data_IF_407041227443
#
_entry.id   IF_407041227443
#
_cell.length_a   1.000
_cell.length_b   1.000
_cell.length_c   1.000
_cell.angle_alpha   90.00
_cell.angle_beta   90.00
_cell.angle_gamma   90.00
#
_symmetry.space_group_name_H-M   'P 1'
#
loop_
_entity.id
_entity.type
_entity.pdbx_description
1 polymer ?
#
# COMPACT_ATOMS: atom_id res chain seq x y z
N UNK A 1 3.03 12.96 18.92
CA UNK A 1 4.24 12.91 20.14
C UNK A 1 5.86 12.36 18.95
N UNK A 2 5.43 11.50 18.16
CA UNK A 2 7.20 11.49 17.58
C UNK A 2 7.68 12.99 16.62
N UNK A 3 6.19 13.49 16.09
CA UNK A 3 6.73 14.71 15.18
C UNK A 3 7.37 15.92 16.33
N UNK A 4 6.96 16.53 17.58
CA UNK A 4 7.30 16.49 18.40
C UNK A 4 8.40 16.67 18.82
N UNK A 5 9.17 15.47 18.95
CA UNK A 5 10.52 14.46 19.44
C UNK A 5 11.46 14.91 18.53
N UNK A 6 11.00 14.76 17.26
CA UNK A 6 11.82 15.15 16.20
C UNK A 6 12.04 16.65 15.81
N UNK A 7 11.20 17.71 16.07
CA UNK A 7 11.29 18.67 16.13
C UNK A 7 12.22 19.55 17.37
N UNK A 8 11.93 19.05 18.44
CA UNK A 8 13.08 19.36 19.51
C UNK A 8 14.50 18.69 18.82
N UNK A 9 14.45 17.31 18.97
CA UNK A 9 15.71 17.11 18.55
C UNK A 9 16.68 17.48 17.50
N UNK A 10 16.14 18.19 16.31
CA UNK A 10 16.67 18.51 15.11
C UNK A 10 17.00 20.34 15.76
N UNK A 11 16.11 21.11 17.05
CA UNK A 11 17.09 22.16 17.17
C UNK A 11 17.81 21.84 18.64
N UNK A 12 18.61 20.44 18.83
CA UNK A 12 19.10 20.42 19.59
C UNK A 12 20.46 20.09 18.90
N UNK A 13 21.70 20.46 19.19
CA UNK A 13 23.10 19.89 18.03
C UNK A 13 23.64 19.66 19.51
N UNK A 14 23.53 18.32 20.50
CA UNK A 14 24.08 17.85 21.56
C UNK A 14 24.71 16.78 21.18
N UNK A 15 25.32 16.41 22.02
CA UNK A 15 25.48 14.50 22.18
C UNK A 15 24.29 13.90 22.88
N UNK A 16 23.50 14.78 23.72
CA UNK A 16 22.41 14.05 23.86
C UNK A 16 21.16 13.72 23.19
N UNK A 17 20.81 14.66 22.26
CA UNK A 17 20.12 14.72 21.20
C UNK A 17 20.60 13.90 19.71
N UNK A 18 21.98 13.14 19.67
CA UNK A 18 22.43 12.47 18.97
C UNK A 18 22.20 10.87 19.36
N UNK A 19 22.30 10.68 20.89
CA UNK A 19 22.82 9.24 21.93
C UNK A 19 20.54 9.22 21.40
N UNK A 20 19.78 10.13 21.60
CA UNK A 20 18.29 10.06 21.46
C UNK A 20 17.61 9.06 19.77
N UNK A 21 18.05 10.39 19.00
CA UNK A 21 18.10 9.69 17.91
C UNK A 21 18.56 8.44 17.18
N UNK A 22 19.80 7.81 17.59
CA UNK A 22 20.04 6.58 17.46
C UNK A 22 19.19 5.54 18.26
N UNK A 23 18.92 5.99 19.36
CA UNK A 23 17.88 4.86 19.60
C UNK A 23 16.87 4.69 19.07
N UNK A 24 16.00 6.30 18.84
CA UNK A 24 14.83 6.01 17.88
C UNK A 24 15.03 5.12 16.56
N UNK A 25 16.30 5.90 15.32
CA UNK A 25 16.24 5.41 14.64
C UNK A 25 16.39 3.49 14.51
N UNK A 26 17.35 3.15 15.76
CA UNK A 26 17.67 1.55 15.85
C UNK A 26 16.30 1.29 16.32
N UNK A 27 15.37 1.57 16.85
CA UNK A 27 13.97 1.24 17.19
C UNK A 27 12.99 1.03 16.06
N UNK A 28 12.85 1.97 14.93
CA UNK A 28 12.71 2.29 13.94
C UNK A 28 12.63 1.16 13.22
N UNK A 29 13.77 0.62 13.24
CA UNK A 29 14.40 0.01 12.44
C UNK A 29 14.01 -1.87 12.86
N UNK A 30 14.83 -1.99 14.28
CA UNK A 30 13.78 -3.24 14.41
C UNK A 30 12.64 -3.71 14.35
N UNK A 31 11.66 -2.38 15.00
CA UNK A 31 10.38 -2.45 14.45
C UNK A 31 9.90 -3.03 13.40
N UNK A 32 10.68 -2.17 12.36
CA UNK A 32 10.17 -2.76 10.60
C UNK A 32 10.84 -4.12 10.46
N UNK A 33 11.82 -4.61 10.44
CA UNK A 33 12.18 -5.74 10.89
C UNK A 33 11.43 -6.87 10.93
N UNK A 34 10.84 -6.53 12.30
CA UNK A 34 9.92 -7.88 12.89
C UNK A 34 8.37 -7.57 12.13
N UNK A 35 8.33 -6.56 11.75
CA UNK A 35 6.63 -6.50 10.99
C UNK A 35 7.12 -6.99 9.12
N UNK A 36 7.87 -6.74 8.97
CA UNK A 36 8.65 -7.19 7.50
C UNK A 36 8.44 -8.89 7.25
N UNK A 37 9.26 -9.27 8.59
CA UNK A 37 9.59 -10.44 9.06
C UNK A 37 7.69 -11.46 8.60
N UNK A 38 7.12 -10.60 9.40
CA UNK A 38 5.27 -11.61 9.87
C UNK A 38 4.66 -11.25 8.58
N UNK A 39 5.09 -10.34 7.57
CA UNK A 39 4.58 -10.42 6.32
C UNK A 39 4.16 -11.52 5.35
N UNK A 40 5.04 -11.64 4.91
CA UNK A 40 4.94 -12.84 4.28
C UNK A 40 4.05 -14.84 5.21
N UNK A 41 4.01 -14.33 6.71
CA UNK A 41 2.97 -15.41 7.40
C UNK A 41 1.87 -14.86 7.05
N UNK A 42 1.43 -13.84 7.30
CA UNK A 42 0.17 -13.25 7.60
C UNK A 42 -0.48 -13.45 5.62
N UNK A 43 0.61 -13.52 4.52
CA UNK A 43 0.06 -13.64 3.35
C UNK A 43 -0.46 -15.19 2.98
N UNK A 44 0.69 -15.74 3.42
CA UNK A 44 -0.14 -17.29 3.24
C UNK A 44 -0.64 -17.87 4.19
N UNK A 45 -0.98 -17.52 5.47
CA UNK A 45 -1.99 -17.69 6.66
C UNK A 45 -3.76 -17.19 6.07
N UNK A 46 -3.30 -15.72 5.22
CA UNK A 46 -4.54 -15.82 5.02
C UNK A 46 -5.15 -15.93 3.52
N UNK A 47 -4.07 -16.37 2.14
CA UNK A 47 -4.32 -16.26 0.97
C UNK A 47 -4.58 -17.73 0.80
N UNK A 48 -3.95 -18.43 1.00
CA UNK A 48 -3.88 -19.70 1.02
C UNK A 48 -5.03 -20.72 1.68
N UNK A 49 -5.71 -20.57 2.66
CA UNK A 49 -6.82 -20.97 2.97
C UNK A 49 -8.05 -20.46 2.37
N UNK A 50 -8.11 -19.28 1.67
CA UNK A 50 -8.87 -18.28 1.60
C UNK A 50 -9.17 -18.92 -0.34
N UNK A 51 -8.34 -19.05 -0.96
CA UNK A 51 -8.66 -19.85 -1.88
C UNK A 51 -8.66 -21.40 -2.07
N UNK A 52 -8.61 -22.01 -1.11
CA UNK A 52 -9.13 -23.58 -1.04
C UNK A 52 -10.39 -23.57 -1.06
N UNK A 53 -11.19 -22.44 0.19
CA UNK A 53 -12.23 -22.23 0.23
C UNK A 53 -13.37 -21.89 -0.27
N UNK A 54 -12.65 -21.28 -1.69
CA UNK A 54 -13.56 -20.91 -3.04
C UNK A 54 -13.61 -22.02 -3.98
N UNK A 55 -13.00 -23.45 -3.59
CA UNK A 55 -12.84 -24.37 -4.41
C UNK A 55 -12.45 -24.53 -5.89
N UNK A 56 -13.60 -25.07 -6.62
CA UNK A 56 -13.74 -25.07 -8.17
C UNK A 56 -13.54 -23.83 -8.68
N UNK A 57 -14.16 -22.59 -7.67
CA UNK A 57 -14.43 -20.93 -8.13
C UNK A 57 -12.92 -20.45 -8.02
N UNK A 58 -11.95 -20.69 -7.20
CA UNK A 58 -10.97 -20.44 -7.16
C UNK A 58 -9.96 -19.67 -8.41
N UNK A 59 -9.96 -20.37 -9.21
CA UNK A 59 -9.30 -19.83 -10.44
C UNK A 59 -9.90 -18.52 -11.24
N UNK A 60 -10.91 -18.90 -10.86
CA UNK A 60 -11.99 -17.52 -11.52
C UNK A 60 -12.06 -16.29 -10.71
N UNK A 61 -12.08 -16.58 -9.26
CA UNK A 61 -12.36 -15.20 -8.49
C UNK A 61 -10.59 -14.66 -8.49
N UNK A 62 -9.60 -15.27 -8.61
CA UNK A 62 -8.26 -14.70 -8.50
C UNK A 62 -8.19 -13.93 -10.10
N UNK A 63 -8.44 -14.25 -11.03
CA UNK A 63 -8.81 -13.51 -12.75
C UNK A 63 -9.49 -12.24 -12.05
N UNK A 64 -10.48 -12.60 -11.76
CA UNK A 64 -11.68 -11.14 -11.32
C UNK A 64 -10.83 -10.74 -10.56
N UNK A 65 -10.18 -11.05 -9.12
CA UNK A 65 -9.31 -10.05 -8.65
C UNK A 65 -8.03 -9.44 -8.95
N UNK A 66 -7.02 -9.75 -9.71
CA UNK A 66 -6.29 -9.23 -10.52
C UNK A 66 -6.90 -7.92 -11.29
N UNK A 67 -7.97 -8.66 -12.36
CA UNK A 67 -8.70 -7.75 -13.53
C UNK A 67 -9.27 -6.43 -12.46
N UNK A 68 -9.72 -6.54 -11.73
CA UNK A 68 -10.39 -4.96 -11.22
C UNK A 68 -8.98 -4.60 -10.40
N UNK A 69 -8.31 -5.14 -9.93
CA UNK A 69 -6.99 -4.18 -9.06
C UNK A 69 -5.60 -3.45 -10.14
N UNK A 70 -5.91 -4.65 -11.06
CA UNK A 70 -4.65 -3.44 -12.55
C UNK A 70 -5.88 -2.56 -12.78
N UNK A 71 -7.30 -2.45 -13.50
CA UNK A 71 -7.96 -1.56 -13.94
C UNK A 71 -8.08 -0.74 -12.77
N UNK A 72 -8.33 -0.73 -11.56
CA UNK A 72 -8.10 0.41 -11.08
C UNK A 72 -6.74 1.34 -10.99
N UNK A 73 -5.64 0.32 -10.80
CA UNK A 73 -4.38 1.20 -10.69
C UNK A 73 -4.33 1.99 -11.73
N UNK A 74 -4.37 1.46 -12.97
CA UNK A 74 -3.90 1.81 -14.24
C UNK A 74 -4.88 3.31 -14.81
N UNK A 75 -6.24 2.77 -14.24
CA UNK A 75 -7.05 4.23 -14.15
C UNK A 75 -7.05 5.11 -13.41
N UNK A 76 -6.58 4.97 -12.61
CA UNK A 76 -6.18 6.09 -11.61
C UNK A 76 -4.89 7.02 -11.97
N UNK A 77 -3.97 6.02 -12.38
CA UNK A 77 -2.49 7.04 -13.59
C UNK A 77 -3.41 7.69 -14.23
N UNK A 78 -4.20 6.95 -14.95
CA UNK A 78 -5.08 8.10 -16.32
C UNK A 78 -5.21 9.08 -15.95
N UNK A 79 -6.35 9.00 -14.65
CA UNK A 79 -6.85 10.28 -13.89
C UNK A 79 -5.84 11.12 -13.17
N UNK A 80 -4.50 10.59 -13.01
CA UNK A 80 -3.37 11.56 -12.66
C UNK A 80 -2.89 12.31 -13.58
N UNK A 81 -2.99 11.66 -14.75
CA UNK A 81 -2.06 11.84 -16.65
C UNK A 81 -3.34 13.48 -16.75
N UNK A 82 -4.47 13.13 -16.83
CA UNK A 82 -5.71 13.70 -17.17
C UNK A 82 -5.73 15.28 -16.60
N UNK A 83 -5.44 14.90 -14.92
CA UNK A 83 -5.28 16.01 -13.88
C UNK A 83 -4.39 17.47 -14.16
N UNK A 84 -3.01 16.35 -14.36
CA UNK A 84 -1.66 16.70 -14.34
C UNK A 84 -2.14 17.88 -15.49
N UNK A 85 -2.06 17.31 -16.71
CA UNK A 85 -2.13 18.35 -17.70
C UNK A 85 -3.49 19.55 -17.68
N UNK A 86 -4.35 19.40 -16.93
CA UNK A 86 -5.12 20.37 -16.75
C UNK A 86 -5.16 20.98 -15.82
N UNK A 87 -4.26 20.90 -14.63
CA UNK A 87 -4.05 21.55 -13.12
C UNK A 87 -3.13 22.13 -13.79
N UNK A 88 -1.73 21.59 -13.73
CA UNK A 88 -0.33 21.74 -12.97
C UNK A 88 0.18 23.33 -14.17
N UNK A 89 -0.70 23.26 -15.27
CA UNK A 89 0.23 24.70 -16.03
C UNK A 89 -0.30 25.79 -15.72
N UNK A 90 -1.17 26.07 -14.45
CA UNK A 90 -2.57 26.80 -13.66
C UNK A 90 -1.37 27.18 -12.33
N UNK A 91 -0.23 26.50 -12.00
CA UNK A 91 0.81 26.39 -11.03
C UNK A 91 1.86 27.39 -11.11
N UNK A 92 2.25 28.24 -10.16
CA UNK A 92 3.70 28.39 -10.14
C UNK A 92 4.44 28.13 -9.07
N UNK A 93 5.51 26.90 -9.18
CA UNK A 93 5.70 25.84 -8.38
C UNK A 93 7.66 26.11 -8.61
N UNK A 94 8.18 26.47 -7.95
CA UNK A 94 9.48 26.96 -7.67
C UNK A 94 10.24 25.39 -6.82
N UNK A 95 11.32 25.46 -7.47
CA UNK A 95 12.12 23.65 -7.32
C UNK A 95 12.88 24.48 -6.30
N UNK A 96 13.19 25.34 -5.54
CA UNK A 96 14.13 25.38 -4.43
C UNK A 96 14.19 24.74 -3.37
N UNK A 97 15.04 23.74 -3.36
CA UNK A 97 14.42 22.73 -2.19
C UNK A 97 16.23 22.60 -1.42
N UNK A 98 16.26 23.12 -0.07
CA UNK A 98 17.20 23.07 0.85
C UNK A 98 17.68 21.57 1.35
N UNK A 99 19.20 20.79 1.79
CA UNK A 99 19.41 19.74 1.72
C UNK A 99 18.61 19.19 3.55
N UNK A 100 18.28 18.15 3.59
CA UNK A 100 17.91 17.46 4.46
C UNK A 100 19.10 16.99 5.47
N UNK A 101 18.43 16.57 6.57
CA UNK A 101 19.77 16.30 7.65
C UNK A 101 19.55 15.04 7.16
N UNK A 102 20.69 14.61 7.98
CA UNK A 102 20.99 12.81 7.64
C UNK A 102 20.77 12.00 8.97
N UNK A 103 20.19 11.19 8.99
CA UNK A 103 19.76 10.17 9.66
C UNK A 103 21.07 10.00 10.37
N UNK A 104 21.42 9.46 11.78
CA UNK A 104 22.59 8.70 12.27
C UNK A 104 22.22 7.28 12.40
N UNK A 105 23.11 6.43 11.82
CA UNK A 105 23.61 5.20 11.70
C UNK A 105 22.99 4.23 12.86
N UNK A 106 22.12 3.10 12.88
CA UNK A 106 21.63 2.80 14.14
C UNK A 106 22.84 1.91 15.07
N UNK A 107 21.94 2.09 16.15
CA UNK A 107 23.53 1.42 17.49
C UNK A 107 24.06 -0.12 17.00
N UNK A 108 22.85 -0.76 16.60
CA UNK A 108 23.11 -2.27 16.58
C UNK A 108 22.62 -2.41 15.10
N UNK A 109 22.71 -3.39 14.65
CA UNK A 109 21.74 -4.05 13.24
C UNK A 109 21.57 -5.37 13.94
N UNK A 110 19.95 -5.65 14.15
CA UNK A 110 19.32 -6.58 13.93
C UNK A 110 19.22 -7.37 13.10
N UNK A 111 19.50 -7.50 12.20
CA UNK A 111 18.44 -8.26 11.06
C UNK A 111 18.04 -9.85 11.02
N UNK A 112 16.87 -9.72 10.90
CA UNK A 112 15.66 -10.53 10.94
C UNK A 112 15.17 -10.92 9.77
N UNK A 113 15.49 -11.64 8.85
CA UNK A 113 15.50 -12.23 7.29
C UNK A 113 14.26 -12.87 7.32
N UNK A 114 13.94 -12.02 6.44
CA UNK A 114 11.79 -12.70 5.97
C UNK A 114 12.49 -14.34 5.55
N UNK A 115 11.04 -15.13 5.99
CA UNK A 115 11.44 -16.36 5.39
C UNK A 115 11.71 -16.74 4.00
N UNK A 116 10.67 -15.48 2.95
CA UNK A 116 10.57 -15.31 2.16
C UNK A 116 10.65 -14.09 1.45
N UNK A 117 10.62 -13.39 0.27
CA UNK A 117 10.22 -12.44 0.00
C UNK A 117 8.49 -12.31 -0.27
N UNK A 118 7.95 -10.99 -0.07
CA UNK A 118 6.60 -10.74 -0.28
C UNK A 118 6.29 -11.04 -1.44
N UNK A 119 6.45 -11.57 -2.44
CA UNK A 119 6.38 -11.88 -3.85
C UNK A 119 6.27 -13.16 -3.74
N UNK A 120 7.40 -13.92 -3.23
CA UNK A 120 7.23 -15.78 -3.08
C UNK A 120 6.37 -16.37 -2.26
N UNK A 121 5.89 -15.04 -1.35
CA UNK A 121 4.73 -15.91 -0.17
C UNK A 121 3.50 -15.82 -0.96
N UNK A 122 3.38 -14.63 -2.02
CA UNK A 122 1.99 -14.58 -2.83
C UNK A 122 1.76 -15.73 -3.39
N UNK A 123 2.92 -15.73 -4.54
CA UNK A 123 3.49 -16.95 -5.31
C UNK A 123 2.93 -18.56 -4.91
N UNK A 124 3.69 -18.70 -3.88
CA UNK A 124 3.48 -20.07 -2.95
C UNK A 124 2.12 -20.17 -2.45
N UNK A 125 1.49 -19.09 -2.05
CA UNK A 125 0.27 -18.85 -1.65
C UNK A 125 -1.21 -19.57 -2.99
N UNK A 126 -0.72 -18.92 -3.36
CA UNK A 126 -1.61 -18.51 -4.99
C UNK A 126 -1.57 -20.16 -5.19
N UNK A 127 -0.68 -20.93 -5.81
CA UNK A 127 -0.24 -22.40 -6.18
C UNK A 127 -0.52 -23.36 -5.13
N UNK A 128 -0.46 -23.13 -3.84
CA UNK A 128 -0.41 -24.05 -3.32
C UNK A 128 -1.98 -24.43 -3.09
N UNK A 129 -3.19 -22.87 -2.96
CA UNK A 129 -4.36 -22.90 -2.70
C UNK A 129 -4.77 -23.53 -3.24
N UNK A 130 -4.28 -22.96 -4.80
CA UNK A 130 -5.26 -23.73 -5.93
C UNK A 130 -5.15 -25.07 -6.27
N UNK A 131 -3.87 -25.96 -5.94
CA UNK A 131 -3.77 -26.71 -6.46
C UNK A 131 -4.17 -28.00 -4.82
N UNK A 132 -4.36 -27.40 -3.96
CA UNK A 132 -5.31 -27.69 -2.71
C UNK A 132 -6.62 -27.94 -3.34
N UNK A 133 -7.07 -26.71 -3.99
CA UNK A 133 -8.65 -26.78 -4.32
C UNK A 133 -9.23 -27.53 -5.56
N UNK A 134 -7.74 -27.93 -6.33
CA UNK A 134 -8.22 -29.03 -7.18
C UNK A 134 -8.38 -30.18 -7.26
N UNK A 135 -7.54 -30.41 -6.09
CA UNK A 135 -7.07 -32.03 -5.58
C UNK A 135 -7.95 -32.44 -4.54
N UNK A 136 -8.74 -31.16 -4.19
CA UNK A 136 -10.16 -31.43 -2.94
C UNK A 136 -9.60 -31.93 -1.62
N UNK A 137 -8.33 -31.80 -1.71
CA UNK A 137 -7.44 -31.83 -0.43
C UNK A 137 -7.47 -31.25 1.16
N UNK A 138 -8.61 -32.10 1.77
CA UNK A 138 -9.17 -31.99 3.21
C UNK A 138 -7.64 -31.60 3.90
N UNK A 139 -7.14 -32.45 4.20
CA UNK A 139 -6.04 -32.39 5.22
C UNK A 139 -5.13 -31.29 5.08
N UNK A 140 -4.76 -30.57 3.38
CA UNK A 140 -4.10 -29.61 3.32
C UNK A 140 -4.49 -28.54 3.93
N UNK A 141 -6.25 -28.39 3.41
CA UNK A 141 -6.89 -27.06 3.39
C UNK A 141 -7.24 -26.92 5.19
N UNK A 142 -7.41 -28.23 5.90
CA UNK A 142 -7.58 -27.95 7.42
C UNK A 142 -6.22 -27.39 7.95
N UNK A 143 -5.01 -28.30 7.37
CA UNK A 143 -3.54 -27.67 7.95
C UNK A 143 -3.46 -26.11 7.87
N UNK A 144 -4.00 -25.78 6.27
CA UNK A 144 -4.23 -24.10 6.20
C UNK A 144 -4.65 -23.22 6.78
N UNK A 145 -6.23 -23.80 7.26
CA UNK A 145 -6.95 -23.13 8.20
C UNK A 145 -6.63 -22.82 10.01
N UNK A 146 -5.82 -24.09 10.29
CA UNK A 146 -5.44 -24.07 12.05
C UNK A 146 -3.50 -23.01 11.18
N UNK A 147 -3.22 -22.72 10.50
CA UNK A 147 -2.16 -21.86 10.09
C UNK A 147 -2.75 -20.40 10.24
N UNK A 148 -3.90 -20.18 9.71
CA UNK A 148 -4.72 -18.97 9.88
C UNK A 148 -5.05 -18.85 11.34
N UNK A 149 -5.42 -19.26 11.89
CA UNK A 149 -6.00 -19.15 13.60
C UNK A 149 -4.82 -18.73 14.02
N UNK A 150 -3.42 -19.36 13.86
CA UNK A 150 -2.00 -19.01 14.38
C UNK A 150 -1.30 -17.76 13.76
N UNK A 151 -1.77 -17.34 12.55
CA UNK A 151 -1.13 -16.14 12.25
C UNK A 151 -2.09 -15.10 12.84
N UNK A 152 -2.66 -15.19 12.70
CA UNK A 152 -4.42 -14.06 13.32
C UNK A 152 -3.55 -13.96 15.04
N UNK A 153 -3.61 -14.91 15.77
CA UNK A 153 -3.21 -14.71 16.86
C UNK A 153 -1.72 -14.08 17.23
N UNK A 154 -0.47 -14.52 16.11
CA UNK A 154 0.44 -13.57 16.19
C UNK A 154 0.33 -12.29 15.45
N UNK A 155 -0.74 -11.98 14.64
CA UNK A 155 -1.02 -10.47 14.09
C UNK A 155 -1.72 -9.60 15.17
N UNK A 156 -2.72 -10.55 15.94
CA UNK A 156 -3.12 -9.45 17.13
C UNK A 156 -2.18 -9.26 18.75
N UNK A 157 -1.40 -10.12 18.87
CA UNK A 157 -0.78 -10.27 19.80
C UNK A 157 0.47 -9.52 19.64
N UNK A 158 1.35 -9.68 18.41
CA UNK A 158 2.41 -8.99 18.55
C UNK A 158 2.54 -7.97 17.11
N UNK A 159 2.10 -7.90 16.53
CA UNK A 159 2.06 -7.23 15.14
C UNK A 159 1.52 -5.94 15.38
N UNK A 160 0.25 -5.86 16.30
CA UNK A 160 -0.30 -4.78 16.01
C UNK A 160 -0.31 -3.91 17.40
N UNK A 161 0.42 -4.38 18.31
CA UNK A 161 0.95 -3.49 19.62
C UNK A 161 2.53 -3.21 19.17
N UNK A 162 2.56 -3.61 18.13
CA UNK A 162 4.23 -2.89 17.58
C UNK A 162 3.94 -1.65 16.81
N UNK A 163 2.97 -1.60 15.94
CA UNK A 163 2.48 -0.48 14.96
C UNK A 163 2.93 0.86 15.39
N UNK A 164 2.58 1.22 16.90
CA UNK A 164 2.60 2.33 17.33
C UNK A 164 4.02 2.87 17.67
N UNK A 165 4.50 2.37 17.42
CA UNK A 165 6.24 1.93 17.48
C UNK A 165 6.49 2.80 16.69
N UNK A 166 6.53 1.82 15.84
CA UNK A 166 6.96 1.82 13.98
C UNK A 166 6.34 3.06 13.74
N UNK A 167 5.07 3.38 13.80
CA UNK A 167 4.53 5.29 13.66
C UNK A 167 5.32 6.00 14.30
N UNK A 168 5.11 6.26 15.48
CA UNK A 168 6.16 7.18 16.44
C UNK A 168 7.90 7.44 15.88
N UNK A 169 8.24 6.59 15.66
CA UNK A 169 9.86 6.43 15.42
C UNK A 169 9.91 6.94 14.02
N UNK A 170 8.73 6.73 12.82
CA UNK A 170 8.79 6.87 11.46
C UNK A 170 8.58 8.67 11.39
N UNK A 171 7.65 9.03 12.51
CA UNK A 171 7.71 10.27 12.01
C UNK A 171 8.16 11.64 12.81
N UNK A 172 9.23 10.79 14.12
CA UNK A 172 10.55 11.16 14.82
C UNK A 172 11.31 11.74 13.58
N UNK A 173 11.76 10.62 12.72
CA UNK A 173 12.86 10.62 11.73
C UNK A 173 12.63 11.65 10.64
N UNK A 174 11.09 11.82 10.19
CA UNK A 174 11.22 12.60 9.20
C UNK A 174 11.12 13.60 9.83
N UNK A 175 10.77 14.54 10.72
CA UNK A 175 10.71 15.35 11.33
C UNK A 175 11.97 16.28 11.53
N UNK A 176 12.47 15.15 11.86
CA UNK A 176 14.22 15.49 12.58
C UNK A 176 14.93 15.86 11.43
N UNK A 177 14.97 15.18 10.11
CA UNK A 177 15.24 15.47 8.41
C UNK A 177 15.33 16.90 7.90
N UNK A 178 14.09 17.33 8.55
CA UNK A 178 13.65 18.23 7.98
C UNK A 178 12.71 18.34 6.71
N UNK A 179 12.20 17.39 6.22
CA UNK A 179 10.93 16.23 5.37
C UNK A 179 9.78 17.54 6.13
N UNK A 180 9.22 17.26 7.25
CA UNK A 180 8.43 18.21 8.01
C UNK A 180 8.37 19.96 7.26
N UNK A 181 9.51 20.16 8.00
CA UNK A 181 9.67 21.83 7.69
C UNK A 181 9.87 22.02 6.76
N UNK A 182 10.47 21.88 5.70
CA UNK A 182 11.19 22.13 4.81
C UNK A 182 10.78 21.50 3.46
N UNK A 183 10.77 20.39 3.22
CA UNK A 183 10.05 20.14 2.14
C UNK A 183 8.47 20.02 1.88
N UNK A 184 8.02 19.47 3.02
CA UNK A 184 6.78 19.71 3.12
C UNK A 184 5.92 21.29 2.14
N UNK A 185 6.10 21.96 3.13
CA UNK A 185 5.69 23.34 2.37
C UNK A 185 5.98 23.84 1.05
N UNK A 186 6.78 23.89 0.42
CA UNK A 186 7.30 23.86 -0.90
C UNK A 186 6.09 22.96 -1.66
N UNK A 187 5.96 21.76 -1.51
CA UNK A 187 5.35 20.73 -2.30
C UNK A 187 4.00 20.75 -1.77
N UNK A 188 3.19 21.40 -0.57
CA UNK A 188 2.04 21.23 -0.42
C UNK A 188 0.79 21.28 -1.05
N UNK A 189 1.20 22.32 -1.94
CA UNK A 189 -0.44 22.73 -2.86
C UNK A 189 -0.19 21.23 -4.29
N UNK A 190 0.89 20.87 -4.07
CA UNK A 190 1.23 19.49 -5.03
C UNK A 190 0.26 17.84 -4.26
N UNK A 191 1.03 18.16 -2.80
CA UNK A 191 0.26 16.86 -2.33
C UNK A 191 -1.45 17.50 -1.81
N UNK A 192 -1.58 18.12 -1.48
CA UNK A 192 -3.32 19.24 -1.52
C UNK A 192 -3.59 18.57 -2.85
N UNK A 193 -3.56 18.81 -3.62
CA UNK A 193 -4.06 18.46 -5.29
C UNK A 193 -3.99 16.75 -5.32
N UNK A 194 -3.11 15.72 -5.47
CA UNK A 194 -2.90 14.92 -5.34
C UNK A 194 -4.22 13.93 -4.73
N UNK A 195 -3.76 14.62 -2.81
CA UNK A 195 -4.81 13.89 -1.77
C UNK A 195 -6.21 13.88 -2.00
N UNK A 196 -6.67 15.59 -3.07
CA UNK A 196 -8.03 15.51 -3.42
C UNK A 196 -8.80 14.61 -4.53
N UNK A 197 -7.31 14.65 -5.61
CA UNK A 197 -7.50 13.46 -6.30
C UNK A 197 -7.52 12.00 -5.57
N UNK A 198 -7.21 11.39 -4.86
CA UNK A 198 -7.10 9.92 -4.11
C UNK A 198 -8.51 10.08 -3.80
N UNK A 199 -8.80 10.85 -3.29
CA UNK A 199 -10.92 11.22 -2.48
C UNK A 199 -11.85 11.10 -3.59
N UNK A 200 -11.73 11.90 -4.23
CA UNK A 200 -12.23 11.38 -5.40
C UNK A 200 -12.30 10.06 -6.34
N UNK A 201 -11.42 9.79 -6.42
CA UNK A 201 -10.89 7.90 -7.21
C UNK A 201 -11.29 7.41 -5.96
N UNK A 202 -11.22 7.36 -4.63
CA UNK A 202 -12.04 6.49 -3.76
C UNK A 202 -13.64 6.36 -3.52
N UNK A 203 -13.89 7.65 -3.97
CA UNK A 203 -15.39 8.25 -3.96
C UNK A 203 -15.83 7.58 -5.54
N UNK A 204 -15.12 7.38 -6.50
CA UNK A 204 -15.68 6.42 -7.74
C UNK A 204 -15.69 5.11 -7.70
N UNK A 205 -14.34 4.59 -6.83
CA UNK A 205 -14.40 3.00 -6.33
C UNK A 205 -15.36 2.97 -6.03
N UNK A 206 -15.86 3.60 -4.62
CA UNK A 206 -16.76 2.99 -3.80
C UNK A 206 -18.38 2.88 -4.18
N UNK A 207 -18.52 3.83 -4.80
CA UNK A 207 -19.81 4.62 -5.88
C UNK A 207 -19.70 3.39 -6.77
N UNK A 208 -19.04 2.92 -7.71
CA UNK A 208 -19.00 1.78 -8.33
C UNK A 208 -19.03 0.43 -7.96
N UNK A 209 -18.35 0.15 -7.04
CA UNK A 209 -18.71 -0.99 -6.22
C UNK A 209 -20.15 -1.39 -5.06
N UNK A 210 -20.54 -0.06 -4.49
CA UNK A 210 -21.93 -0.28 -4.23
C UNK A 210 -22.89 -0.58 -5.34
N UNK A 211 -22.43 0.27 -6.56
CA UNK A 211 -23.61 0.01 -7.45
C UNK A 211 -23.59 -1.10 -8.18
N UNK A 212 -22.17 -1.65 -8.15
CA UNK A 212 -22.22 -3.26 -9.01
C UNK A 212 -22.45 -4.17 -7.96
N UNK A 213 -22.29 -4.42 -6.44
CA UNK A 213 -22.65 -4.95 -5.67
C UNK A 213 -24.20 -5.09 -5.01
N UNK A 214 -24.95 -3.67 -5.30
CA UNK A 214 -26.40 -3.59 -5.03
C UNK A 214 -26.12 -3.55 -3.19
N UNK A 215 -24.98 -2.83 -2.90
CA UNK A 215 -25.03 -2.91 -1.45
C UNK A 215 -24.56 -1.07 -0.96
N UNK A 216 -24.67 -0.59 -0.06
CA UNK A 216 -23.94 0.70 0.44
C UNK A 216 -22.82 0.37 0.60
N UNK A 217 -22.29 1.15 0.16
CA UNK A 217 -20.35 1.09 0.33
C UNK A 217 -19.87 1.90 1.40
N UNK A 218 -20.90 2.44 2.26
CA UNK A 218 -20.54 3.56 3.41
C UNK A 218 -20.47 2.48 4.28
N UNK A 219 -21.34 2.18 4.35
CA UNK A 219 -21.00 0.43 5.31
C UNK A 219 -19.90 0.13 5.83
N UNK A 220 -18.51 0.45 4.51
CA UNK A 220 -17.45 -0.21 4.50
C UNK A 220 -16.48 0.86 4.85
N UNK A 221 -16.79 2.23 3.90
CA UNK A 221 -15.81 2.97 4.29
C UNK A 221 -16.13 3.58 5.36
N UNK A 222 -16.99 3.80 6.52
CA UNK A 222 -16.88 4.42 7.77
C UNK A 222 -16.27 3.39 8.78
N UNK A 223 -15.46 2.12 8.53
CA UNK A 223 -14.77 1.64 9.70
C UNK A 223 -13.24 1.12 9.05
N UNK A 224 -12.97 2.21 7.72
CA UNK A 224 -11.91 2.11 7.01
C UNK A 224 -10.47 3.09 8.09
N UNK A 225 -11.07 4.49 8.65
CA UNK A 225 -10.27 4.94 9.21
C UNK A 225 -9.10 4.64 10.04
N UNK A 226 -8.92 3.25 10.89
CA UNK A 226 -7.96 3.03 11.19
C UNK A 226 -7.05 2.26 10.63
N UNK A 227 -7.41 2.04 9.40
CA UNK A 227 -6.61 1.26 8.58
C UNK A 227 -6.27 2.36 7.40
N UNK A 228 -6.91 3.71 6.98
CA UNK A 228 -6.29 4.76 6.49
C UNK A 228 -4.83 5.22 7.62
N UNK A 229 -5.09 5.48 8.53
CA UNK A 229 -4.54 6.31 9.41
C UNK A 229 -3.21 5.55 9.71
N UNK A 230 -3.10 4.15 9.82
CA UNK A 230 -1.96 3.36 10.00
C UNK A 230 -1.34 3.31 9.09
N UNK A 231 -1.84 3.17 7.59
CA UNK A 231 -1.43 3.37 5.89
C UNK A 231 -0.42 4.72 6.10
N UNK A 232 -0.79 5.70 6.90
CA UNK A 232 -0.48 6.60 6.55
C UNK A 232 1.18 7.36 7.55
N UNK A 233 0.86 5.99 8.75
CA UNK A 233 2.01 6.16 9.42
C UNK A 233 3.08 4.97 9.50
N UNK A 234 2.55 4.08 8.99
CA UNK A 234 3.76 3.37 8.26
C UNK A 234 4.17 3.46 6.62
N UNK A 235 3.77 4.20 6.18
CA UNK A 235 3.94 3.94 4.88
C UNK A 235 4.23 2.83 4.12
N UNK A 236 3.23 1.48 4.87
CA UNK A 236 3.26 0.01 3.97
C UNK A 236 1.79 -0.36 4.13
N UNK A 237 1.49 -0.84 2.77
CA UNK A 237 0.43 -1.86 2.56
C UNK A 237 0.79 -2.82 3.61
N UNK A 238 1.33 -3.96 3.77
CA UNK A 238 1.76 -4.44 4.22
C UNK A 238 1.92 -4.60 5.75
N UNK A 239 2.30 -3.56 5.66
CA UNK A 239 2.55 -3.43 7.34
C UNK A 239 1.24 -2.83 7.83
N UNK A 240 0.21 -2.21 7.46
CA UNK A 240 -1.07 -2.07 7.69
C UNK A 240 -2.32 -3.62 7.51
N UNK A 241 -1.57 -4.54 6.93
CA UNK A 241 -2.46 -5.16 6.57
C UNK A 241 -3.80 -6.08 7.62
N UNK A 242 -2.50 -5.75 8.66
CA UNK A 242 -3.73 -6.85 10.06
C UNK A 242 -4.54 -5.95 10.47
N UNK A 243 -4.40 -4.33 10.38
CA UNK A 243 -5.63 -3.70 10.55
C UNK A 243 -6.71 -3.33 9.39
N UNK A 244 -6.26 -3.80 8.03
CA UNK A 244 -7.20 -3.57 7.10
C UNK A 244 -7.97 -4.71 6.95
N UNK A 245 -7.64 -5.96 7.19
CA UNK A 245 -8.50 -7.33 7.51
C UNK A 245 -9.65 -6.76 8.72
N UNK A 246 -8.78 -6.35 10.07
CA UNK A 246 -9.80 -5.80 11.24
C UNK A 246 -11.32 -5.17 10.54
N UNK A 247 -10.75 -3.92 10.02
CA UNK A 247 -11.48 -3.06 9.49
C UNK A 247 -12.54 -3.74 8.31
N UNK A 248 -12.20 -4.29 7.73
CA UNK A 248 -13.25 -5.05 6.75
C UNK A 248 -13.92 -6.02 7.55
N UNK A 249 -13.93 -6.90 8.17
CA UNK A 249 -14.21 -7.78 8.92
C UNK A 249 -15.20 -7.46 9.60
N UNK A 250 -14.93 -6.02 10.26
CA UNK A 250 -16.22 -4.94 10.78
C UNK A 250 -17.53 -4.62 10.08
N UNK A 251 -16.86 -4.85 8.34
CA UNK A 251 -18.05 -4.40 7.12
C UNK A 251 -19.02 -5.41 6.96
N UNK A 252 -18.89 -6.56 7.77
CA UNK A 252 -20.16 -7.38 7.77
C UNK A 252 -21.50 -7.37 7.72
N UNK A 253 -22.62 -7.57 7.14
CA UNK A 253 -22.35 -8.70 6.15
C UNK A 253 -22.04 -7.68 4.49
N UNK A 254 -22.20 -6.75 4.51
CA UNK A 254 -21.86 -5.86 3.74
C UNK A 254 -20.67 -7.07 2.62
N UNK A 255 -19.48 -6.68 3.38
CA UNK A 255 -18.40 -7.56 2.44
C UNK A 255 -18.43 -8.78 3.06
N UNK A 256 -18.46 -10.11 2.93
CA UNK A 256 -18.52 -11.64 2.73
C UNK A 256 -17.09 -12.12 3.65
N UNK A 257 -17.20 -12.38 4.42
CA UNK A 257 -16.28 -12.73 5.38
C UNK A 257 -14.88 -13.54 4.61
N UNK A 258 -15.09 -14.37 3.58
CA UNK A 258 -14.30 -15.42 2.72
C UNK A 258 -13.74 -14.18 1.67
N UNK A 259 -14.66 -13.28 1.44
CA UNK A 259 -13.91 -12.25 0.51
C UNK A 259 -13.22 -11.35 0.94
N UNK A 260 -13.70 -10.99 2.27
CA UNK A 260 -12.09 -10.33 3.48
C UNK A 260 -10.96 -11.22 3.22
N UNK A 261 -11.22 -12.26 3.70
CA UNK A 261 -9.89 -13.24 4.11
C UNK A 261 -9.11 -13.41 2.56
N UNK A 262 -9.68 -13.30 1.67
CA UNK A 262 -9.19 -13.48 -0.19
C UNK A 262 -8.58 -12.26 -0.33
N UNK A 263 -9.91 -11.32 -0.69
CA UNK A 263 -9.50 -10.05 -1.15
C UNK A 263 -8.50 -9.33 -0.82
N UNK A 264 -8.30 -8.77 1.08
CA UNK A 264 -7.55 -8.23 1.32
C UNK A 264 -6.29 -8.72 0.98
N UNK A 265 -5.93 -9.36 2.05
CA UNK A 265 -4.46 -9.73 1.93
C UNK A 265 -3.93 -9.76 0.20
N UNK A 266 -4.90 -10.24 -1.16
CA UNK A 266 -4.39 -10.38 -2.20
C UNK A 266 -3.61 -8.73 -2.76
N UNK A 267 -5.10 -7.73 -2.43
CA UNK A 267 -5.12 -6.60 -2.64
C UNK A 267 -4.29 -5.77 -2.05
N UNK A 268 -3.94 -5.57 -0.97
CA UNK A 268 -2.52 -5.00 -0.35
C UNK A 268 -1.22 -5.33 -1.58
N UNK A 269 -1.02 -6.32 -1.95
CA UNK A 269 -0.07 -6.87 -2.70
C UNK A 269 -0.18 -6.22 -4.18
N UNK A 270 -1.39 -6.16 -4.88
CA UNK A 270 -1.47 -5.83 -6.32
C UNK A 270 -1.73 -4.61 -6.66
N UNK A 271 -3.24 -4.11 -5.82
CA UNK A 271 -4.00 -2.50 -5.81
C UNK A 271 -2.95 -1.30 -5.06
N UNK A 272 -2.69 -0.78 -6.24
CA UNK A 272 -1.52 0.40 -6.03
C UNK A 272 -2.23 1.49 -6.48
N UNK A 273 -3.77 1.57 -6.51
CA UNK A 273 -4.17 2.98 -7.12
C UNK A 273 -3.79 4.42 -6.57
N UNK A 274 -3.50 4.63 -5.16
CA UNK A 274 -3.45 5.97 -4.69
C UNK A 274 -1.68 6.22 -5.01
N UNK A 275 -0.71 5.18 -4.72
CA UNK A 275 0.60 5.21 -5.10
C UNK A 275 0.91 5.22 -6.51
N UNK A 276 0.35 5.30 -7.57
CA UNK A 276 0.19 5.30 -9.04
C UNK A 276 -0.20 6.24 -9.76
N UNK A 277 -0.97 7.21 -8.93
CA UNK A 277 -1.87 8.26 -8.98
C UNK A 277 -0.80 9.26 -8.67
N UNK A 278 -0.73 9.08 -7.33
CA UNK A 278 0.81 9.85 -6.91
C UNK A 278 1.61 10.04 -7.67
N UNK A 279 2.67 8.79 -8.29
CA UNK A 279 3.88 9.02 -8.81
C UNK A 279 3.02 9.89 -9.92
N UNK A 280 2.40 9.27 -11.08
CA UNK A 280 2.29 9.86 -12.59
C UNK A 280 1.92 11.19 -11.97
N UNK A 281 1.23 12.31 -11.37
CA UNK A 281 1.19 13.52 -11.17
C UNK A 281 2.22 13.79 -10.51
N UNK A 282 3.54 13.21 -9.77
CA UNK A 282 4.36 13.83 -9.32
C UNK A 282 5.66 14.08 -10.77
N UNK A 283 5.77 12.92 -11.46
CA UNK A 283 5.83 13.12 -12.72
C UNK A 283 6.60 14.17 -13.66
N UNK A 284 4.80 14.33 -13.77
CA UNK A 284 3.94 15.68 -14.82
C UNK A 284 4.58 16.94 -14.15
N UNK A 285 4.46 16.81 -12.66
CA UNK A 285 5.27 17.78 -11.84
C UNK A 285 6.01 18.43 -11.87
N UNK A 286 6.72 17.55 -12.11
CA UNK A 286 8.62 17.41 -11.99
C UNK A 286 8.82 18.02 -13.04
N UNK A 287 8.38 17.29 -14.40
CA UNK A 287 8.87 17.06 -15.90
C UNK A 287 8.18 19.07 -15.80
N UNK A 288 6.87 19.63 -16.05
CA UNK A 288 7.23 20.78 -15.63
C UNK A 288 7.82 21.65 -14.87
N UNK A 289 8.51 21.29 -13.48
CA UNK A 289 9.07 22.30 -12.77
C UNK A 289 10.62 22.15 -13.17
N UNK A 290 11.21 21.07 -13.67
CA UNK A 290 12.68 20.65 -14.14
C UNK A 290 12.82 21.23 -15.63
N UNK A 291 12.09 20.92 -16.37
CA UNK A 291 12.13 21.02 -17.67
C UNK A 291 11.61 21.92 -18.73
N UNK A 292 10.31 23.06 -18.08
CA UNK A 292 9.15 23.44 -18.23
C UNK A 292 8.07 23.10 -19.35
N UNK A 293 8.29 21.80 -19.19
CA UNK A 293 7.69 20.85 -20.34
C UNK A 293 6.91 19.58 -19.95
N UNK A 294 6.21 19.01 -20.55
CA UNK A 294 4.96 18.19 -19.84
C UNK A 294 5.34 16.84 -20.56
N UNK A 295 5.48 15.81 -20.37
CA UNK A 295 6.03 14.79 -21.14
C UNK A 295 4.86 14.85 -22.54
N UNK A 296 5.27 13.88 -23.27
CA UNK A 296 4.11 13.70 -24.44
C UNK A 296 3.06 12.77 -24.16
N UNK A 297 1.42 12.70 -24.32
CA UNK A 297 0.62 12.07 -24.47
C UNK A 297 0.95 10.26 -24.41
N UNK A 298 1.37 10.02 -25.80
CA UNK A 298 2.20 8.67 -25.91
C UNK A 298 3.05 7.91 -24.69
N UNK A 299 3.80 9.09 -24.40
CA UNK A 299 4.95 8.31 -23.64
C UNK A 299 4.23 8.26 -21.91
N UNK A 300 3.42 9.11 -21.22
CA UNK A 300 2.22 9.46 -20.60
C UNK A 300 1.49 7.82 -20.47
N UNK A 301 0.73 7.50 -21.87
CA UNK A 301 -0.31 6.25 -22.09
C UNK A 301 0.61 5.30 -21.43
N UNK A 302 1.77 4.91 -22.22
CA UNK A 302 3.40 4.04 -21.94
C UNK A 302 3.50 3.77 -20.46
N UNK A 303 3.84 5.43 -19.82
CA UNK A 303 4.28 5.25 -18.59
C UNK A 303 2.99 4.73 -17.61
N UNK A 304 1.85 4.71 -17.86
CA UNK A 304 1.05 4.44 -17.14
C UNK A 304 0.56 2.81 -17.12
N UNK A 305 0.17 2.86 -18.26
CA UNK A 305 0.06 1.16 -18.33
C UNK A 305 1.40 0.08 -18.02
N UNK A 306 2.75 0.57 -17.86
CA UNK A 306 4.10 -0.09 -17.63
C UNK A 306 3.90 -0.25 -16.02
N UNK A 307 3.87 0.93 -15.50
CA UNK A 307 3.65 1.53 -14.01
C UNK A 307 2.09 0.30 -13.23
N UNK A 308 1.13 0.37 -13.93
CA UNK A 308 0.21 -0.12 -13.48
C UNK A 308 0.63 -1.75 -13.53
N UNK A 309 1.65 -2.64 -13.84
CA UNK A 309 2.28 -3.57 -14.18
C UNK A 309 3.23 -3.73 -13.13
N UNK A 310 4.10 -2.82 -13.44
CA UNK A 310 5.85 -3.16 -12.76
C UNK A 310 5.36 -2.91 -11.31
N UNK A 311 4.65 -1.81 -10.74
CA UNK A 311 4.69 -1.09 -9.57
C UNK A 311 4.38 -2.32 -8.92
N UNK A 312 3.76 -3.24 -9.29
CA UNK A 312 3.23 -4.55 -8.03
C UNK A 312 4.59 -5.16 -7.58
N UNK A 313 4.54 -5.21 -6.35
CA UNK A 313 5.69 -6.28 -5.83
C UNK A 313 7.02 -5.89 -5.94
N UNK A 314 7.50 -4.81 -6.36
CA UNK A 314 8.80 -3.99 -6.16
C UNK A 314 9.40 -3.51 -5.13
N UNK A 315 10.08 -3.92 -4.63
CA UNK A 315 11.23 -3.67 -3.68
C UNK A 315 11.37 -2.50 -3.32
N UNK A 316 11.16 -1.64 -2.20
CA UNK A 316 10.63 -0.12 -1.85
C UNK A 316 10.09 0.62 -3.11
N UNK A 317 8.82 -0.51 -2.74
CA UNK A 317 7.47 0.72 -3.46
C UNK A 317 7.42 0.74 -4.99
N UNK A 318 6.60 1.97 -5.54
CA UNK A 318 6.15 2.42 -6.29
C UNK A 318 7.46 3.31 -7.10
N UNK A 319 7.78 4.14 -6.41
CA UNK A 319 8.62 4.69 -6.73
C UNK A 319 10.42 3.93 -7.81
N UNK A 320 10.49 2.71 -6.34
CA UNK A 320 11.49 1.90 -7.35
C UNK A 320 11.15 1.62 -8.44
N UNK A 321 10.34 1.01 -9.16
CA UNK A 321 9.63 0.49 -10.01
C UNK A 321 9.82 1.40 -11.12
N UNK A 322 9.32 3.15 -10.77
CA UNK A 322 9.27 3.79 -11.86
C UNK A 322 10.37 4.39 -11.80
N UNK A 323 11.30 4.49 -11.70
CA UNK A 323 13.13 4.61 -11.74
C UNK A 323 13.26 4.41 -13.28
N UNK A 324 13.28 2.94 -13.58
CA UNK A 324 13.43 2.46 -15.06
C UNK A 324 12.59 3.18 -15.92
N UNK A 325 11.73 3.90 -15.65
CA UNK A 325 10.14 3.71 -16.57
C UNK A 325 10.69 5.90 -16.62
N UNK A 326 10.85 6.37 -15.41
CA UNK A 326 10.80 7.58 -15.52
C UNK A 326 12.35 7.77 -16.23
N UNK A 327 13.58 7.47 -16.19
CA UNK A 327 14.88 7.53 -16.93
C UNK A 327 14.65 6.91 -18.29
N UNK A 328 13.80 5.43 -18.45
CA UNK A 328 14.22 5.19 -20.17
C UNK A 328 12.64 5.62 -20.88
N UNK A 329 11.60 5.74 -20.31
CA UNK A 329 10.42 6.38 -21.10
C UNK A 329 10.42 7.72 -21.23
N UNK A 330 10.42 8.44 -19.65
CA UNK A 330 10.16 9.62 -19.90
C UNK A 330 11.38 10.74 -20.37
N UNK A 331 12.56 10.10 -19.83
CA UNK A 331 13.71 11.15 -20.35
C UNK A 331 14.73 11.90 -19.20
N UNK A 332 14.06 11.49 -17.79
CA UNK A 332 14.13 12.45 -16.90
C UNK A 332 15.91 12.09 -16.36
N UNK A 333 16.60 12.97 -16.27
CA UNK A 333 17.95 13.20 -15.80
C UNK A 333 18.23 12.93 -14.50
N UNK A 334 19.42 12.47 -13.92
CA UNK A 334 19.98 12.25 -12.47
C UNK A 334 19.19 13.38 -11.70
N UNK A 335 19.26 14.51 -11.85
CA UNK A 335 18.42 15.56 -10.69
C UNK A 335 17.04 15.16 -10.67
N UNK A 336 16.26 15.25 -11.95
CA UNK A 336 14.74 14.99 -11.89
C UNK A 336 14.57 12.96 -11.43
N UNK A 337 15.32 12.90 -11.32
CA UNK A 337 15.16 11.42 -10.30
C UNK A 337 14.90 11.59 -9.46
N UNK A 338 16.17 12.62 -8.56
CA UNK A 338 16.41 12.28 -7.04
C UNK A 338 15.53 13.17 -6.60
N UNK A 339 14.33 14.50 -7.37
CA UNK A 339 13.27 14.96 -7.06
C UNK A 339 12.45 14.25 -7.14
N UNK A 340 12.24 13.22 -8.17
CA UNK A 340 10.95 12.50 -7.93
C UNK A 340 11.20 11.37 -6.98
N UNK A 341 12.54 11.01 -6.32
CA UNK A 341 12.47 10.54 -4.75
C UNK A 341 12.33 10.96 -3.48
N UNK A 342 12.80 12.17 -3.87
CA UNK A 342 12.55 12.96 -2.33
C UNK A 342 10.64 13.58 -2.50
N UNK A 343 10.12 13.64 -2.85
CA UNK A 343 9.06 13.90 -3.22
C UNK A 343 7.92 12.68 -3.03
N UNK A 344 8.21 11.72 -3.49
CA UNK A 344 7.48 10.15 -3.27
C UNK A 344 7.95 9.98 -1.93
N UNK A 345 9.13 10.44 -1.28
CA UNK A 345 9.15 10.18 0.29
C UNK A 345 8.56 11.14 0.87
N UNK A 346 8.07 11.95 0.45
CA UNK A 346 6.89 12.72 1.29
C UNK A 346 5.50 12.44 1.24
N UNK A 347 4.70 11.79 -0.16
CA UNK A 347 3.85 11.61 0.03
C UNK A 347 3.27 9.89 0.19
N UNK A 348 4.08 9.15 -0.05
CA UNK A 348 4.11 7.50 0.12
C UNK A 348 2.83 7.18 1.01
N UNK A 349 2.60 8.00 2.44
CA UNK A 349 1.94 7.89 3.08
C UNK A 349 0.41 8.13 2.54
N UNK A 350 0.32 8.91 2.20
CA UNK A 350 -1.37 8.91 1.82
C UNK A 350 -1.66 8.12 0.13
N UNK A 351 -0.31 7.94 -0.42
CA UNK A 351 -0.91 7.20 -1.62
C UNK A 351 -1.47 5.72 -0.63
N UNK A 352 -0.39 4.67 -0.05
CA UNK A 352 -0.90 3.61 0.29
C UNK A 352 -1.83 4.01 1.20
N UNK A 353 -2.30 4.89 2.10
CA UNK A 353 -3.85 5.26 2.71
C UNK A 353 -4.54 4.91 1.73
N UNK A 354 -4.35 5.73 0.16
CA UNK A 354 -5.39 5.36 -0.77
C UNK A 354 -5.86 3.42 -1.19
N UNK A 355 -4.97 3.69 -1.64
CA UNK A 355 -4.15 1.95 -1.63
C UNK A 355 -5.43 1.03 -0.79
N UNK A 356 -5.22 0.85 0.55
CA UNK A 356 -5.29 0.36 1.43
C UNK A 356 -6.83 0.52 1.57
N UNK A 357 -7.33 1.73 1.41
CA UNK A 357 -8.93 2.12 1.15
C UNK A 357 -9.35 1.53 0.16
N UNK A 358 -8.83 1.85 -0.65
CA UNK A 358 -9.97 1.17 -2.08
C UNK A 358 -9.81 -0.21 -2.30
N UNK A 359 -8.42 -0.90 -1.12
CA UNK A 359 -9.08 -2.52 -1.29
C UNK A 359 -10.63 -2.82 -0.54
N UNK A 360 -10.96 -1.73 0.21
CA UNK A 360 -12.28 -2.33 0.86
C UNK A 360 -13.21 -2.30 -0.34
N UNK A 361 -13.26 -1.67 -1.66
CA UNK A 361 -13.95 -0.94 -2.36
C UNK A 361 -13.79 -2.49 -3.39
N UNK A 362 -13.24 -2.68 -3.28
CA UNK A 362 -12.70 -4.17 -4.48
C UNK A 362 -13.11 -5.53 -3.98
N UNK A 363 -13.05 -5.74 -2.67
CA UNK A 363 -13.44 -6.36 -1.69
C UNK A 363 -14.82 -6.71 -1.76
N UNK A 364 -15.26 -5.60 -1.67
CA UNK A 364 -17.38 -5.38 -1.87
C UNK A 364 -17.22 -5.84 -3.44
N UNK A 365 -16.76 -5.41 -4.29
CA UNK A 365 -16.38 -5.59 -5.83
C UNK A 365 -17.17 -7.46 -6.01
N UNK A 366 -15.55 -8.05 -5.30
CA UNK A 366 -15.60 -8.95 -4.83
C UNK A 366 -17.08 -9.53 -4.34
N UNK A 367 -17.58 -9.53 -4.11
CA UNK A 367 -18.75 -9.82 -2.88
C UNK A 367 -19.61 -9.91 -3.60
N UNK A 368 -19.91 -8.78 -4.19
CA UNK A 368 -21.00 -8.48 -5.69
C UNK A 368 -20.97 -9.38 -6.61
N UNK A 369 -19.88 -10.05 -6.93
CA UNK A 369 -19.27 -11.19 -8.25
C UNK A 369 -19.46 -12.66 -7.28
N UNK A 370 -19.03 -12.54 -6.39
CA UNK A 370 -19.69 -13.76 -5.67
C UNK A 370 -21.23 -14.28 -5.82
N UNK A 371 -21.78 -13.21 -5.21
CA UNK A 371 -23.28 -13.08 -5.02
C UNK A 371 -23.86 -13.76 -6.43
N UNK A 372 -23.48 -12.51 -7.42
CA UNK A 372 -24.43 -12.82 -8.43
C UNK A 372 -23.74 -13.90 -9.49
N UNK A 373 -22.89 -14.73 -9.32
CA UNK A 373 -22.46 -16.01 -9.84
C UNK A 373 -22.74 -17.35 -8.88
N UNK A 374 -23.25 -17.15 -7.91
CA UNK A 374 -23.74 -17.93 -6.74
C UNK A 374 -22.38 -19.22 -5.87
N UNK A 375 -21.37 -17.83 -5.93
CA UNK A 375 -19.86 -18.62 -5.67
C UNK A 375 -20.15 -18.32 -4.21
N UNK A 376 -20.07 -20.14 -4.00
CA UNK A 376 -20.38 -19.86 -2.19
C UNK A 376 -18.70 -20.43 -1.41
N UNK A 377 -18.48 -20.62 -0.45
CA UNK A 377 -17.25 -21.24 0.08
C UNK A 377 -17.66 -22.48 0.32
N UNK A 378 -17.23 -23.13 0.23
CA UNK A 378 -17.45 -24.89 0.66
C UNK A 378 -17.07 -25.36 1.77
N UNK A 379 -18.32 -25.52 2.26
CA UNK A 379 -18.24 -25.86 3.72
C UNK A 379 -17.38 -27.43 3.91
N UNK A 380 -16.41 -27.05 5.01
CA UNK A 380 -15.64 -28.45 5.59
C UNK A 380 -16.86 -28.89 5.89
N UNK A 381 -17.29 -30.50 5.58
CA UNK A 381 -17.90 -31.45 6.54
C UNK A 381 -16.76 -31.46 6.98
N UNK A 382 -17.26 -31.72 8.79
CA UNK A 382 -16.25 -31.83 9.57
C UNK A 382 -16.21 -33.65 9.41
N UNK A 383 -14.82 -33.76 9.32
CA UNK A 383 -14.30 -35.15 9.42
C UNK A 383 -14.11 -35.78 10.71
N UNK A 384 -14.68 -35.69 11.50
CA UNK A 384 -14.14 -36.63 12.61
C UNK A 384 -13.99 -37.77 12.19
#
# INVERSE_FOLDING_TARGET
MGICLGLALSGMDNGVSHAILNIVVTVKYIAAQFISFCVPLIIIGFIAPSITRLGNNASRMLIVALFIAYVSSIGAAFFATFSGYTILPHLNINPDVDGLKELPEVVFQLSIPQIMPVMSALFFSVLVGLAAAWNNSKIITQALEEFQNIVLSIVTKFVIPVLPLLIGTTFCTLAYEGTITKQLPIFLIIIIIVMIGHYIWLTLLYSLAGAYAKKNPMNVLKHYGPAYMTAVGTMSSAATLSVALECAKKSEPTIREDMVDFGIPLFANIHLCGSVMTETFFVMAVSKMLYNEFPPVEKMILFCLLLGVFAIGAPGGTVMASLGLITGVLGFDETGTALMLTIFALQDSFGTACNVTGDGALALILTGYAEKHGIHPQKLESVL
#
